data_IF_166039733323
#
_entry.id   IF_166039733323
#
_cell.length_a   1.000
_cell.length_b   1.000
_cell.length_c   1.000
_cell.angle_alpha   90.00
_cell.angle_beta   90.00
_cell.angle_gamma   90.00
#
_symmetry.space_group_name_H-M   'P 1'
#
loop_
_entity.id
_entity.type
_entity.pdbx_description
1 polymer ?
#
# COMPACT_ATOMS: atom_id res chain seq x y z
N UNK A 1 -8.93 22.29 -2.93
CA UNK A 1 -8.15 22.35 -4.35
C UNK A 1 -6.77 21.72 -3.57
N UNK A 2 -6.71 20.55 -3.70
CA UNK A 2 -5.20 19.53 -3.57
C UNK A 2 -5.48 18.57 -4.22
N UNK A 3 -4.98 18.25 -5.54
CA UNK A 3 -5.06 17.26 -6.66
C UNK A 3 -4.28 16.37 -6.31
N UNK A 4 -4.73 15.04 -5.69
CA UNK A 4 -3.84 13.64 -5.48
C UNK A 4 -2.40 13.54 -6.77
N UNK A 5 -1.39 13.64 -6.34
CA UNK A 5 -0.42 13.86 -7.50
C UNK A 5 0.00 12.09 -7.53
N UNK A 6 -0.56 11.21 -6.57
CA UNK A 6 -0.24 9.58 -6.70
C UNK A 6 1.67 10.00 -6.55
N UNK A 7 1.68 10.41 -5.63
CA UNK A 7 3.43 10.20 -5.05
C UNK A 7 3.68 9.25 -5.04
N UNK A 8 3.50 8.25 -3.58
CA UNK A 8 3.51 6.94 -3.61
C UNK A 8 3.20 6.15 -4.56
N UNK A 9 2.44 6.16 -5.22
CA UNK A 9 2.37 5.20 -6.53
C UNK A 9 3.62 5.42 -7.13
N UNK A 10 3.95 6.27 -7.53
CA UNK A 10 4.91 6.86 -8.34
C UNK A 10 6.41 6.32 -7.98
N UNK A 11 6.44 6.53 -6.37
CA UNK A 11 7.58 6.07 -5.72
C UNK A 11 7.67 4.52 -5.82
N UNK A 12 6.62 3.97 -5.44
CA UNK A 12 6.40 2.99 -5.73
C UNK A 12 6.65 1.87 -6.56
N UNK A 13 5.77 1.99 -7.85
CA UNK A 13 6.07 1.39 -8.81
C UNK A 13 7.62 1.56 -9.98
N UNK A 14 8.23 3.00 -9.78
CA UNK A 14 9.23 2.73 -10.00
C UNK A 14 10.80 2.46 -9.14
N UNK A 15 10.03 2.03 -7.93
CA UNK A 15 10.74 1.26 -7.37
C UNK A 15 11.07 -0.42 -7.49
N UNK A 16 10.11 -0.69 -7.76
CA UNK A 16 9.89 -2.04 -7.83
C UNK A 16 10.15 -2.72 -9.32
N UNK A 17 9.93 -1.40 -10.19
CA UNK A 17 10.26 -1.41 -11.59
C UNK A 17 11.76 -1.54 -11.93
N UNK A 18 12.40 -0.82 -10.98
CA UNK A 18 14.31 -0.68 -10.75
C UNK A 18 14.49 -2.38 -10.21
N UNK A 19 14.12 -2.69 -9.38
CA UNK A 19 13.95 -4.01 -8.37
C UNK A 19 13.89 -4.94 -9.62
N UNK A 20 12.84 -5.02 -10.53
CA UNK A 20 12.36 -6.05 -11.63
C UNK A 20 13.44 -6.20 -12.78
N UNK A 21 14.07 -5.39 -12.98
CA UNK A 21 14.77 -5.42 -13.86
C UNK A 21 16.29 -5.74 -13.16
N UNK A 22 16.87 -5.36 -11.97
CA UNK A 22 18.41 -5.69 -11.49
C UNK A 22 17.61 -7.45 -11.01
N UNK A 23 16.86 -8.07 -10.62
CA UNK A 23 16.47 -9.23 -10.30
C UNK A 23 16.43 -10.14 -11.85
N UNK A 24 15.74 -9.35 -13.00
CA UNK A 24 15.87 -10.47 -14.56
C UNK A 24 17.10 -10.05 -14.65
N UNK A 25 18.22 -8.77 -14.84
CA UNK A 25 19.42 -8.85 -15.40
C UNK A 25 20.26 -10.37 -13.98
N UNK A 26 19.93 -10.30 -12.97
CA UNK A 26 21.07 -11.25 -12.62
C UNK A 26 20.26 -13.01 -12.77
N UNK A 27 19.34 -13.15 -12.53
CA UNK A 27 18.55 -14.54 -12.23
C UNK A 27 17.96 -14.87 -13.71
N UNK A 28 17.44 -13.95 -14.90
CA UNK A 28 17.29 -14.39 -16.12
C UNK A 28 15.46 -14.61 -15.90
N UNK A 29 14.36 -14.24 -15.05
CA UNK A 29 13.20 -14.58 -14.96
C UNK A 29 13.19 -13.45 -13.79
N UNK A 30 11.88 -12.88 -13.58
CA UNK A 30 10.89 -12.10 -12.45
C UNK A 30 10.67 -13.02 -12.14
N UNK A 31 10.67 -12.61 -10.02
CA UNK A 31 10.42 -13.62 -8.90
C UNK A 31 10.44 -12.49 -7.86
N UNK A 32 9.19 -12.29 -7.36
CA UNK A 32 8.69 -11.41 -6.65
C UNK A 32 9.18 -11.51 -5.63
N UNK A 33 9.76 -12.13 -4.69
CA UNK A 33 10.43 -12.52 -3.69
C UNK A 33 11.54 -11.27 -3.38
N UNK A 34 12.65 -11.86 -4.87
CA UNK A 34 13.63 -11.53 -5.45
C UNK A 34 13.23 -9.96 -5.22
N UNK A 35 12.86 -9.81 -5.83
CA UNK A 35 12.01 -8.12 -6.63
C UNK A 35 12.01 -7.37 -5.39
N UNK A 36 11.03 -7.96 -3.88
CA UNK A 36 10.94 -7.28 -2.78
C UNK A 36 12.23 -6.72 -1.98
N UNK A 37 13.36 -7.79 -2.03
CA UNK A 37 14.26 -8.29 -1.31
C UNK A 37 15.44 -6.91 -1.71
N UNK A 38 15.49 -6.88 -3.47
CA UNK A 38 16.39 -6.02 -4.10
C UNK A 38 15.45 -4.58 -3.94
N UNK A 39 13.97 -4.12 -3.58
CA UNK A 39 13.32 -3.09 -3.95
C UNK A 39 14.01 -2.39 -2.29
N UNK A 40 13.65 -3.15 -1.13
CA UNK A 40 14.47 -2.57 0.08
C UNK A 40 16.02 -2.78 -0.09
N UNK A 41 16.95 -3.25 -0.75
CA UNK A 41 17.29 -2.63 -0.47
C UNK A 41 18.56 -1.85 -1.35
N UNK A 42 17.45 -1.55 -2.71
CA UNK A 42 17.96 -0.29 -3.25
C UNK A 42 16.95 0.79 -2.53
N UNK A 43 16.41 1.03 -1.51
CA UNK A 43 15.36 1.80 -0.77
C UNK A 43 16.06 1.77 0.28
N UNK A 44 16.93 1.32 1.30
CA UNK A 44 17.81 1.42 2.56
C UNK A 44 19.17 2.27 2.13
N UNK A 45 19.82 1.98 0.84
CA UNK A 45 20.76 2.81 0.39
C UNK A 45 20.35 3.73 0.02
N UNK A 46 19.51 4.12 -0.60
CA UNK A 46 18.98 5.35 -1.17
C UNK A 46 18.50 6.56 -0.07
N UNK A 47 17.99 5.71 1.17
CA UNK A 47 17.90 6.21 2.58
C UNK A 47 18.81 6.56 3.41
N UNK A 48 19.87 5.73 3.11
CA UNK A 48 21.31 6.43 3.77
C UNK A 48 21.61 7.69 3.55
N UNK A 49 21.60 7.73 2.02
CA UNK A 49 21.98 9.05 1.71
C UNK A 49 21.47 10.44 1.66
N UNK A 50 20.17 9.79 1.69
CA UNK A 50 19.10 11.34 2.24
C UNK A 50 19.70 11.92 3.87
N UNK A 51 19.48 10.63 4.79
CA UNK A 51 19.50 11.22 5.66
C UNK A 51 21.08 12.18 6.09
N UNK A 52 21.87 11.66 5.47
CA UNK A 52 23.31 12.82 5.33
C UNK A 52 22.91 14.30 5.05
N UNK A 53 21.63 14.35 4.63
CA UNK A 53 21.34 15.79 3.94
C UNK A 53 19.93 16.27 3.93
N UNK A 54 19.43 15.78 5.62
CA UNK A 54 18.00 16.31 5.94
C UNK A 54 18.51 17.74 5.86
N UNK A 55 17.95 18.75 5.25
CA UNK A 55 17.06 19.85 5.71
C UNK A 55 16.11 19.78 6.34
N UNK A 56 16.25 19.97 7.88
CA UNK A 56 15.24 20.00 8.63
C UNK A 56 14.43 21.55 8.41
N UNK A 57 14.33 22.10 7.92
CA UNK A 57 13.65 23.43 7.54
C UNK A 57 12.02 22.89 6.28
N UNK A 58 11.85 21.99 5.37
CA UNK A 58 11.41 21.47 4.78
C UNK A 58 10.88 20.40 4.71
N UNK A 59 9.96 19.96 6.15
CA UNK A 59 9.35 18.32 6.28
C UNK A 59 8.26 18.54 5.49
N UNK A 60 8.20 16.86 5.01
CA UNK A 60 7.00 16.36 4.03
C UNK A 60 5.89 16.39 5.05
N UNK A 61 4.65 15.53 4.63
CA UNK A 61 3.29 15.34 5.70
C UNK A 61 3.39 14.04 6.34
N UNK A 62 4.24 13.47 5.53
CA UNK A 62 4.94 11.98 6.05
C UNK A 62 6.12 11.97 6.66
N UNK A 63 6.90 12.60 6.89
CA UNK A 63 7.90 12.95 7.88
C UNK A 63 7.36 13.77 9.16
N UNK A 64 6.00 14.63 8.99
CA UNK A 64 5.67 14.99 10.57
C UNK A 64 4.85 13.61 10.90
N UNK A 65 4.28 12.78 10.37
CA UNK A 65 3.56 12.14 10.51
C UNK A 65 4.24 10.99 11.31
N UNK A 66 5.60 10.52 10.99
CA UNK A 66 6.25 9.54 11.28
C UNK A 66 7.06 10.28 12.74
N UNK A 67 7.43 11.38 12.67
CA UNK A 67 7.83 12.46 13.92
C UNK A 67 6.99 12.47 15.10
N UNK A 68 5.65 12.09 14.91
CA UNK A 68 4.59 12.57 15.73
C UNK A 68 3.89 10.94 15.96
N UNK A 69 4.13 10.10 15.26
CA UNK A 69 3.01 8.77 15.80
C UNK A 69 4.19 7.40 15.54
N UNK A 70 5.23 7.38 14.77
CA UNK A 70 6.20 6.35 14.23
C UNK A 70 5.44 5.58 13.06
N UNK A 71 4.77 6.21 12.25
CA UNK A 71 4.03 5.77 11.12
C UNK A 71 5.22 6.20 9.92
N UNK A 72 5.91 5.35 9.77
CA UNK A 72 6.94 5.25 8.36
C UNK A 72 6.49 5.03 7.11
N UNK A 73 4.56 5.31 6.74
CA UNK A 73 4.23 5.15 5.53
C UNK A 73 5.17 4.34 4.40
N UNK A 74 5.24 5.04 3.39
CA UNK A 74 5.19 4.01 1.89
C UNK A 74 6.97 3.93 2.07
N UNK A 75 7.38 4.76 2.66
CA UNK A 75 9.06 4.88 2.18
C UNK A 75 9.65 3.50 3.33
N UNK A 76 8.58 3.76 4.48
CA UNK A 76 8.87 2.14 5.41
C UNK A 76 8.26 1.04 4.92
N UNK A 77 7.37 0.82 4.09
CA UNK A 77 7.35 -0.18 3.44
C UNK A 77 8.19 -1.00 2.51
N UNK A 78 8.40 0.64 1.44
CA UNK A 78 9.71 0.14 0.64
C UNK A 78 11.24 -0.29 1.14
N UNK A 79 11.63 0.17 2.13
CA UNK A 79 12.88 -0.19 3.06
C UNK A 79 12.39 -0.97 3.87
N UNK A 80 11.51 -1.80 3.99
CA UNK A 80 11.31 -3.24 4.70
C UNK A 80 10.82 -4.22 3.32
N UNK A 81 10.77 -4.29 1.69
CA UNK A 81 11.03 -5.24 0.86
C UNK A 81 8.96 -5.35 1.21
N UNK A 82 8.51 -4.08 1.27
CA UNK A 82 6.94 -4.10 0.39
C UNK A 82 6.14 -4.98 1.68
N UNK A 83 6.13 -5.33 3.01
CA UNK A 83 5.53 -6.44 3.63
C UNK A 83 3.78 -6.66 3.40
N UNK A 84 3.24 -5.10 3.19
CA UNK A 84 1.94 -5.45 2.99
C UNK A 84 1.71 -6.28 1.72
N UNK A 85 2.39 -5.66 0.50
CA UNK A 85 2.23 -6.37 -0.58
C UNK A 85 2.62 -8.12 -0.64
N UNK A 86 4.27 -8.22 -0.29
CA UNK A 86 4.37 -9.79 -0.37
C UNK A 86 3.71 -10.26 0.62
N UNK A 87 3.05 -10.15 2.19
CA UNK A 87 2.87 -11.05 3.04
C UNK A 87 1.29 -11.14 3.09
N UNK A 88 0.64 -10.28 2.36
CA UNK A 88 -1.08 -9.59 2.57
C UNK A 88 -1.49 -9.62 1.28
N UNK A 89 -1.62 -8.71 0.29
CA UNK A 89 -2.03 -8.22 -0.57
C UNK A 89 -1.92 -9.33 -1.97
N UNK A 90 -0.39 -9.78 -1.95
CA UNK A 90 -0.33 -11.11 -3.54
C UNK A 90 -1.04 -11.90 -2.78
N UNK A 91 -0.90 -12.76 -1.34
CA UNK A 91 -1.22 -13.98 -1.01
C UNK A 91 -2.88 -14.42 -0.93
N UNK A 92 -3.04 -13.01 -0.83
CA UNK A 92 -5.08 -13.24 -1.14
C UNK A 92 -5.80 -12.82 -2.43
N UNK A 93 -4.64 -11.58 -3.09
CA UNK A 93 -5.57 -12.09 -4.55
C UNK A 93 -5.32 -13.02 -5.95
N UNK A 94 -4.06 -13.88 -5.22
CA UNK A 94 -3.96 -15.15 -5.85
C UNK A 94 -5.01 -16.28 -5.02
N UNK A 95 -5.41 -15.92 -3.63
CA UNK A 95 -6.37 -16.83 -3.19
C UNK A 95 -7.65 -16.44 -3.95
N UNK A 96 -8.48 -15.54 -4.21
CA UNK A 96 -9.55 -14.88 -5.07
C UNK A 96 -9.93 -15.63 -6.57
N UNK A 97 -8.46 -16.16 -7.40
CA UNK A 97 -8.50 -16.47 -8.45
C UNK A 97 -9.22 -17.80 -9.08
N UNK A 98 -9.75 -18.85 -7.98
CA UNK A 98 -10.46 -19.75 -8.12
C UNK A 98 -12.00 -19.46 -8.07
N UNK A 99 -12.38 -18.08 -7.42
CA UNK A 99 -13.82 -17.69 -7.37
C UNK A 99 -14.47 -17.00 -8.90
N UNK A 100 -15.60 -16.71 -8.30
CA UNK A 100 -16.81 -16.15 -9.82
C UNK A 100 -16.39 -14.71 -9.58
N UNK A 101 -15.76 -14.30 -9.09
CA UNK A 101 -16.04 -12.91 -8.67
C UNK A 101 -15.08 -12.47 -10.29
N UNK A 102 -15.59 -10.76 -10.50
CA UNK A 102 -14.79 -10.49 -11.28
C UNK A 102 -13.38 -9.87 -11.17
N UNK A 103 -12.12 -9.74 -11.73
CA UNK A 103 -11.24 -9.33 -11.62
C UNK A 103 -11.19 -8.11 -11.21
N UNK A 104 -12.03 -7.20 -11.16
CA UNK A 104 -12.46 -5.59 -10.64
C UNK A 104 -12.99 -5.97 -9.29
N UNK A 105 -13.36 -6.68 -9.16
CA UNK A 105 -14.08 -8.01 -7.74
C UNK A 105 -12.69 -7.72 -6.87
N UNK A 106 -12.22 -8.78 -7.39
CA UNK A 106 -10.90 -9.12 -6.71
C UNK A 106 -9.84 -7.68 -6.33
N UNK A 107 -9.98 -6.61 -7.11
CA UNK A 107 -9.07 -6.24 -6.86
C UNK A 107 -9.36 -5.14 -5.75
N UNK A 108 -10.96 -4.95 -5.93
CA UNK A 108 -11.51 -3.92 -4.50
C UNK A 108 -11.93 -5.03 -3.47
N UNK A 109 -11.44 -6.20 -3.48
CA UNK A 109 -11.19 -7.19 -2.10
C UNK A 109 -9.96 -6.77 -1.79
N UNK A 110 -9.14 -7.10 -2.65
CA UNK A 110 -7.75 -6.66 -1.83
C UNK A 110 -7.26 -5.37 -1.96
N UNK A 111 -7.95 -4.26 -2.17
CA UNK A 111 -7.88 -3.00 -1.18
C UNK A 111 -8.20 -2.99 -0.25
N UNK A 112 -9.63 -3.71 0.33
CA UNK A 112 -10.02 -3.91 1.81
C UNK A 112 -9.21 -4.51 2.41
N UNK A 113 -8.06 -5.54 1.75
CA UNK A 113 -7.30 -6.52 2.55
C UNK A 113 -6.33 -5.32 2.87
N UNK A 114 -5.40 -4.82 2.15
CA UNK A 114 -4.64 -3.41 2.13
C UNK A 114 -5.26 -2.99 3.34
N UNK A 115 -6.20 -2.47 3.45
CA UNK A 115 -6.81 -0.85 4.24
C UNK A 115 -6.99 -2.20 5.67
N UNK A 116 -6.73 -3.18 5.95
CA UNK A 116 -6.55 -3.63 7.24
C UNK A 116 -5.86 -4.11 7.89
N UNK A 117 -4.77 -3.99 7.02
CA UNK A 117 -2.99 -4.20 7.27
C UNK A 117 -2.20 -3.26 7.50
N UNK A 118 -2.35 -2.19 6.36
CA UNK A 118 -1.39 -1.06 6.19
C UNK A 118 -1.57 0.28 7.31
N UNK A 119 -0.57 0.65 7.16
CA UNK A 119 -0.76 2.52 8.12
C UNK A 119 -0.47 3.46 7.49
N UNK A 120 -1.90 3.87 6.69
CA UNK A 120 -2.28 4.75 5.66
C UNK A 120 -1.98 6.21 6.40
N UNK A 121 -0.73 6.76 5.92
CA UNK A 121 -0.40 7.95 6.10
C UNK A 121 -1.27 9.16 5.82
N UNK A 122 -2.22 8.84 4.37
CA UNK A 122 -3.45 9.53 3.81
C UNK A 122 -4.57 9.94 4.68
N UNK A 123 -5.15 9.06 5.22
CA UNK A 123 -6.23 8.37 6.28
C UNK A 123 -5.44 9.37 7.54
N UNK A 124 -4.72 8.94 7.97
CA UNK A 124 -3.91 10.20 9.71
C UNK A 124 -3.89 11.14 9.23
N UNK A 125 -3.80 12.30 8.17
CA UNK A 125 -3.49 13.14 7.22
C UNK A 125 -4.84 13.70 7.54
N UNK A 126 -5.71 12.93 7.05
CA UNK A 126 -7.19 13.55 6.45
C UNK A 126 -7.89 13.57 8.16
N UNK A 127 -7.94 12.43 8.60
CA UNK A 127 -8.41 12.43 10.28
C UNK A 127 -7.18 12.59 11.10
N UNK A 128 -7.47 11.15 11.62
CA UNK A 128 -6.30 10.89 12.91
C UNK A 128 -5.45 9.51 13.30
N UNK A 129 -5.13 9.12 14.37
CA UNK A 129 -4.86 7.99 14.46
C UNK A 129 -6.37 6.74 14.69
N UNK A 130 -7.21 7.08 15.37
CA UNK A 130 -8.47 6.66 15.51
C UNK A 130 -9.21 6.39 14.20
N UNK A 131 -8.66 7.13 13.23
CA UNK A 131 -9.83 7.15 11.91
C UNK A 131 -8.81 6.11 11.29
N UNK A 132 -7.68 5.55 11.30
CA UNK A 132 -7.18 4.67 10.84
C UNK A 132 -7.75 3.32 11.21
N UNK A 133 -7.31 3.31 12.38
CA UNK A 133 -7.46 2.30 13.30
C UNK A 133 -9.72 2.09 13.21
N UNK A 134 -9.89 2.72 12.70
CA UNK A 134 -11.42 2.66 12.77
C UNK A 134 -11.47 1.97 11.06
N UNK A 135 -10.71 1.98 10.39
CA UNK A 135 -10.91 1.71 8.92
C UNK A 135 -10.33 0.43 8.91
N UNK A 136 -9.11 0.08 9.26
CA UNK A 136 -8.70 -0.96 9.64
C UNK A 136 -9.52 -2.26 10.47
N UNK A 137 -10.12 -2.11 10.97
CA UNK A 137 -11.64 -2.88 11.75
C UNK A 137 -12.29 -2.69 11.04
N UNK A 138 -13.23 -1.70 10.43
CA UNK A 138 -14.11 -2.04 9.52
C UNK A 138 -13.69 -2.86 8.09
N UNK A 139 -12.43 -2.55 7.45
CA UNK A 139 -11.97 -3.44 6.78
C UNK A 139 -11.61 -5.00 7.17
N UNK A 140 -11.26 -5.47 8.09
CA UNK A 140 -11.43 -6.47 8.67
C UNK A 140 -12.71 -7.02 9.29
N UNK A 141 -13.97 -6.18 9.32
CA UNK A 141 -14.87 -7.06 9.15
C UNK A 141 -15.83 -7.23 7.77
N UNK A 142 -15.35 -6.69 6.87
CA UNK A 142 -15.79 -6.96 5.93
C UNK A 142 -15.26 -8.00 5.28
N UNK A 143 -13.72 -8.54 5.68
CA UNK A 143 -13.34 -9.60 4.89
C UNK A 143 -13.98 -10.92 6.05
N UNK A 144 -14.58 -10.75 6.79
CA UNK A 144 -14.99 -11.87 7.80
C UNK A 144 -16.67 -12.14 7.60
N UNK A 145 -16.86 -11.37 6.49
CA UNK A 145 -18.53 -11.83 5.42
C UNK A 145 -18.49 -12.05 5.03
N UNK A 146 -19.85 -13.43 4.74
CA UNK A 146 -20.03 -14.21 3.63
C UNK A 146 -19.60 -13.44 1.96
N UNK A 147 -18.39 -13.82 1.61
CA UNK A 147 -18.26 -13.41 -0.21
C UNK A 147 -19.23 -12.52 -0.57
N UNK A 148 -20.25 -13.55 -0.54
CA UNK A 148 -21.46 -12.98 -1.83
C UNK A 148 -21.99 -11.39 -0.83
N UNK A 149 -21.67 -10.88 0.16
CA UNK A 149 -22.37 -9.96 0.57
C UNK A 149 -21.23 -9.11 0.92
N UNK A 150 -19.76 -9.07 0.62
CA UNK A 150 -18.95 -8.44 0.59
C UNK A 150 -18.61 -7.20 0.12
N UNK A 151 -18.44 -6.67 -1.38
CA UNK A 151 -18.56 -6.19 -2.12
C UNK A 151 -19.59 -5.17 -2.44
N UNK A 152 -20.88 -5.65 -1.64
CA UNK A 152 -22.21 -4.56 -0.86
C UNK A 152 -21.13 -3.81 0.10
N UNK A 153 -20.95 -4.29 0.70
CA UNK A 153 -20.87 -3.48 2.30
C UNK A 153 -19.19 -3.14 2.27
N UNK A 154 -18.82 -3.06 0.88
CA UNK A 154 -17.77 -2.19 0.62
C UNK A 154 -18.46 -0.77 -0.22
N UNK A 155 -19.19 -0.94 -0.89
CA UNK A 155 -19.72 0.44 -1.47
C UNK A 155 -19.99 1.25 -0.20
N UNK A 156 -21.31 0.66 0.85
CA UNK A 156 -21.46 1.28 1.96
C UNK A 156 -20.20 1.79 2.57
N UNK A 157 -19.14 1.27 2.81
CA UNK A 157 -17.74 1.13 3.53
C UNK A 157 -17.28 2.90 3.26
N UNK A 158 -17.29 2.98 1.69
CA UNK A 158 -16.99 3.74 0.85
C UNK A 158 -17.51 5.37 0.91
N UNK A 159 -19.08 5.24 0.75
CA UNK A 159 -19.68 5.92 1.05
C UNK A 159 -19.79 7.00 2.63
N UNK A 160 -19.20 6.25 3.89
CA UNK A 160 -19.28 6.25 5.09
C UNK A 160 -17.54 6.89 5.08
N UNK A 161 -16.48 6.08 4.66
CA UNK A 161 -15.27 7.30 4.27
C UNK A 161 -15.51 8.33 3.65
N UNK A 162 -16.24 8.59 2.41
CA UNK A 162 -16.35 10.07 2.17
C UNK A 162 -16.97 10.73 2.94
N UNK A 163 -17.96 10.22 3.47
CA UNK A 163 -18.99 11.10 4.74
C UNK A 163 -17.69 12.24 5.59
N UNK A 164 -16.99 11.07 5.71
CA UNK A 164 -15.96 11.56 7.03
C UNK A 164 -14.10 11.79 6.39
N UNK A 165 -14.38 11.96 5.08
CA UNK A 165 -13.50 12.58 4.30
C UNK A 165 -12.17 12.14 4.91
N UNK A 166 -12.50 10.30 4.88
CA UNK A 166 -11.23 9.23 4.90
C UNK A 166 -10.62 9.30 3.68
N UNK A 167 -9.53 9.30 2.81
CA UNK A 167 -9.23 8.79 1.70
C UNK A 167 -8.00 7.72 2.14
N UNK A 168 -8.45 6.45 1.71
CA UNK A 168 -7.12 5.57 1.65
C UNK A 168 -6.18 5.18 0.48
N UNK A 169 -5.98 6.44 0.29
CA UNK A 169 -4.76 6.62 -1.27
C UNK A 169 -3.34 6.11 -1.25
N UNK A 170 -3.22 5.77 0.12
CA UNK A 170 -1.78 5.01 0.62
C UNK A 170 -2.17 3.41 0.25
N UNK A 171 -3.08 2.73 0.76
CA UNK A 171 -3.48 1.39 0.32
C UNK A 171 -3.50 1.70 -1.04
N UNK A 172 -4.41 2.19 -1.72
CA UNK A 172 -4.60 2.87 -3.09
C UNK A 172 -3.17 2.52 -4.34
N UNK A 173 -2.00 3.24 -3.69
CA UNK A 173 -0.73 3.00 -3.68
C UNK A 173 -0.18 1.93 -4.12
N UNK A 174 -0.64 1.23 -2.71
CA UNK A 174 -0.26 -0.09 -2.42
C UNK A 174 -0.68 -1.46 -3.57
N UNK A 175 -2.17 -1.09 -4.01
CA UNK A 175 -2.72 -1.88 -4.76
C UNK A 175 -2.73 -1.56 -6.04
N UNK A 176 -1.70 -0.71 -7.02
CA UNK A 176 -1.39 -0.53 -7.98
C UNK A 176 -0.24 -1.26 -8.00
N UNK A 177 1.02 -1.01 -7.55
CA UNK A 177 2.33 -1.54 -6.84
C UNK A 177 1.61 -3.01 -6.87
N UNK A 178 1.29 -3.85 -5.97
CA UNK A 178 0.16 -5.10 -5.80
C UNK A 178 0.18 -5.62 -7.59
N UNK A 179 -0.70 -4.80 -7.99
CA UNK A 179 -1.52 -5.86 -9.75
C UNK A 179 0.17 -5.24 -10.08
N UNK A 180 0.87 -4.44 -10.28
CA UNK A 180 2.19 -4.51 -11.13
C UNK A 180 3.14 -5.94 -10.46
N UNK A 181 3.20 -6.40 -9.66
CA UNK A 181 4.14 -7.43 -9.50
C UNK A 181 3.20 -8.38 -9.64
N UNK A 182 1.84 -9.09 -9.65
CA UNK A 182 0.98 -10.04 -9.93
C UNK A 182 0.84 -9.91 -11.61
N UNK A 183 1.46 -9.61 -12.44
CA UNK A 183 1.65 -9.13 -14.10
C UNK A 183 2.66 -9.15 -14.00
N UNK A 184 4.10 -9.41 -13.36
CA UNK A 184 5.59 -9.59 -13.66
C UNK A 184 5.45 -11.47 -13.49
#
# INVERSE_FOLDING_TARGET
KNINTHKGAVFSIGLLASAAALTYMNYGKFDSDKIFFEAGEICRHSFLKDFDNIDYSNKTNGENIYLKHGIKGIRGEAASGFPTIRNQALPFLNSLENTNLSFNDKCILTLIKIMSEADDTNIVSRGNVDSLSYVKKKSKSILDMPLDSQIKEVYEFDKDLISKNLSPGGSADLLAATLMVYFL
#
